data_IF_213092098961
#
_entry.id   IF_213092098961
#
_cell.length_a   1.000
_cell.length_b   1.000
_cell.length_c   1.000
_cell.angle_alpha   90.00
_cell.angle_beta   90.00
_cell.angle_gamma   90.00
#
_symmetry.space_group_name_H-M   'P 1'
#
loop_
_entity.id
_entity.type
_entity.pdbx_description
1 polymer ?
#
# COMPACT_ATOMS: atom_id res chain seq x y z
N UNK A 1 3.89 7.11 -19.12
CA UNK A 1 3.02 6.79 -18.15
C UNK A 1 3.71 5.60 -17.21
N UNK A 2 4.20 5.90 -15.91
CA UNK A 2 3.99 4.69 -15.22
C UNK A 2 3.25 4.10 -14.67
N UNK A 3 2.70 2.88 -14.86
CA UNK A 3 1.21 2.11 -14.46
C UNK A 3 1.26 1.82 -12.81
N UNK A 4 0.96 2.70 -11.85
CA UNK A 4 1.20 2.16 -10.99
C UNK A 4 -0.06 0.99 -10.70
N UNK A 5 -0.29 0.55 -9.26
CA UNK A 5 -1.02 -0.79 -9.03
C UNK A 5 -2.44 -0.22 -8.66
N UNK A 6 -3.38 -1.09 -9.05
CA UNK A 6 -4.72 -0.84 -8.47
C UNK A 6 -4.88 -1.57 -7.09
N UNK A 7 -5.81 -1.24 -6.40
CA UNK A 7 -6.45 -1.21 -4.86
C UNK A 7 -6.47 -2.71 -5.50
N UNK A 8 -7.19 -3.58 -6.19
CA UNK A 8 -6.89 -5.11 -6.24
C UNK A 8 -5.84 -6.05 -6.47
N UNK A 9 -4.48 -5.29 -7.44
CA UNK A 9 -3.21 -5.70 -7.71
C UNK A 9 -2.88 -5.48 -6.00
N UNK A 10 -2.48 -4.23 -5.67
CA UNK A 10 -1.89 -4.38 -4.28
C UNK A 10 -2.61 -5.36 -3.41
N UNK A 11 -4.21 -5.75 -3.48
CA UNK A 11 -4.39 -6.35 -2.29
C UNK A 11 -4.01 -8.24 -3.07
N UNK A 12 -3.71 -8.41 -3.73
CA UNK A 12 -3.56 -10.06 -4.73
C UNK A 12 -2.19 -10.01 -4.20
N UNK A 13 -0.87 -9.14 -4.27
CA UNK A 13 0.39 -9.25 -3.64
C UNK A 13 0.58 -9.75 -2.53
N UNK A 14 -0.42 -8.76 -1.68
CA UNK A 14 -0.46 -9.14 -0.15
C UNK A 14 -0.87 -11.00 0.08
N UNK A 15 -2.07 -11.02 -0.39
CA UNK A 15 -2.20 -12.63 -0.32
C UNK A 15 -1.51 -13.21 -0.90
N UNK A 16 -0.81 -13.06 -2.69
CA UNK A 16 0.13 -14.47 -2.61
C UNK A 16 1.55 -14.31 -2.01
N UNK A 17 1.76 -13.30 -1.17
CA UNK A 17 2.95 -13.54 -0.46
C UNK A 17 2.99 -13.69 1.36
N UNK A 18 0.94 -14.36 1.58
CA UNK A 18 0.79 -14.49 2.95
C UNK A 18 0.87 -13.30 3.95
N UNK A 19 0.90 -12.11 3.39
CA UNK A 19 1.02 -11.09 4.27
C UNK A 19 -0.47 -10.54 4.39
N UNK A 20 -0.87 -10.71 5.61
CA UNK A 20 -2.09 -10.20 6.22
C UNK A 20 -2.34 -8.31 6.19
N UNK A 21 -3.38 -8.08 6.14
CA UNK A 21 -3.19 -6.64 6.42
C UNK A 21 -3.44 -6.13 7.97
N UNK A 22 -3.83 -6.91 8.99
CA UNK A 22 -3.34 -6.95 10.28
C UNK A 22 -1.96 -7.19 10.39
N UNK A 23 -0.83 -7.88 9.77
CA UNK A 23 0.30 -7.46 10.05
C UNK A 23 0.98 -6.43 10.14
N UNK A 24 0.42 -5.66 8.74
CA UNK A 24 0.87 -4.27 8.22
C UNK A 24 0.51 -3.03 8.98
N UNK A 25 -1.02 -3.53 9.66
CA UNK A 25 -1.33 -2.34 10.69
C UNK A 25 -0.58 -2.76 12.16
N UNK A 26 -0.26 -3.77 12.40
CA UNK A 26 0.48 -3.73 13.76
C UNK A 26 1.83 -3.39 13.42
N UNK A 27 2.48 -3.75 12.30
CA UNK A 27 3.77 -2.91 12.08
C UNK A 27 3.58 -1.22 12.16
N UNK A 28 3.15 -0.92 11.25
CA UNK A 28 3.20 0.38 11.27
C UNK A 28 2.28 1.03 12.62
N UNK A 29 1.63 0.64 13.58
CA UNK A 29 0.75 0.80 14.51
C UNK A 29 -0.63 2.07 13.96
N UNK A 30 -1.01 1.07 13.38
CA UNK A 30 -2.58 2.20 12.74
C UNK A 30 -3.78 1.06 12.86
N UNK A 31 -4.76 1.08 12.49
CA UNK A 31 -6.00 0.35 12.39
C UNK A 31 -5.96 -0.18 11.04
N UNK A 32 -6.63 -1.45 10.76
CA UNK A 32 -6.41 -2.14 9.68
C UNK A 32 -7.07 -1.80 8.61
N UNK A 33 -8.19 -0.56 8.71
CA UNK A 33 -9.07 0.08 8.45
C UNK A 33 -7.94 1.43 7.74
N UNK A 34 -7.57 1.84 8.30
CA UNK A 34 -6.20 2.77 7.88
C UNK A 34 -5.41 2.17 6.27
N UNK A 35 -4.64 1.06 6.75
CA UNK A 35 -4.53 -0.04 6.15
C UNK A 35 -5.19 -0.12 4.59
N UNK A 36 -6.32 -0.29 4.30
CA UNK A 36 -7.24 -0.26 3.89
C UNK A 36 -7.12 0.96 2.90
N UNK A 37 -7.39 2.12 3.76
CA UNK A 37 -7.61 3.28 3.01
C UNK A 37 -6.04 3.43 2.35
N UNK A 38 -4.86 3.21 2.88
CA UNK A 38 -3.66 3.62 2.07
C UNK A 38 -4.08 2.58 1.20
N UNK A 39 -4.09 1.84 0.75
CA UNK A 39 -4.34 0.91 -0.44
C UNK A 39 -5.11 1.25 -1.15
N UNK A 40 -6.28 1.64 -0.92
CA UNK A 40 -7.11 2.47 -1.69
C UNK A 40 -6.62 3.50 -2.35
N UNK A 41 -5.67 4.38 -1.91
CA UNK A 41 -5.07 5.70 -2.64
C UNK A 41 -5.66 6.70 -2.82
N UNK A 42 -7.33 6.93 -2.06
CA UNK A 42 -8.10 7.80 -2.02
C UNK A 42 -7.59 8.96 -1.00
N UNK A 43 -6.56 8.97 -0.20
CA UNK A 43 -6.38 10.24 0.84
C UNK A 43 -4.62 9.80 0.88
N UNK A 44 -3.94 11.12 -0.02
CA UNK A 44 -2.57 11.29 0.12
C UNK A 44 -1.78 11.39 1.02
N UNK A 45 -2.49 11.84 2.09
CA UNK A 45 -1.75 11.84 3.61
C UNK A 45 -1.84 11.29 4.26
N UNK A 46 -3.13 10.22 4.41
CA UNK A 46 -3.46 8.94 4.93
C UNK A 46 -2.26 7.98 4.74
N UNK A 47 -2.46 7.58 3.25
CA UNK A 47 -0.90 6.57 2.72
C UNK A 47 0.06 6.86 3.28
N UNK A 48 0.49 8.23 3.06
CA UNK A 48 2.17 8.50 3.76
C UNK A 48 2.97 7.48 4.74
N UNK A 49 2.50 7.32 5.81
CA UNK A 49 3.07 6.90 6.70
C UNK A 49 2.80 4.86 6.77
N UNK A 50 2.20 4.62 5.82
CA UNK A 50 1.77 3.78 5.49
C UNK A 50 2.21 2.73 4.33
N UNK A 51 2.30 3.55 3.12
CA UNK A 51 2.46 3.17 1.90
C UNK A 51 4.11 2.54 2.28
N UNK A 52 5.01 2.99 2.97
CA UNK A 52 6.53 2.40 3.05
C UNK A 52 6.62 0.76 3.57
N UNK A 53 5.58 0.49 4.64
CA UNK A 53 5.40 -0.91 4.89
C UNK A 53 4.66 -1.82 4.02
N UNK A 54 3.62 -1.05 3.43
CA UNK A 54 3.26 -1.96 2.08
C UNK A 54 4.23 -2.69 1.19
N UNK A 55 5.37 -1.79 0.64
CA UNK A 55 5.84 -1.35 0.08
C UNK A 55 6.65 -2.37 0.15
N UNK A 56 7.54 -2.34 1.18
CA UNK A 56 8.57 -3.40 1.77
C UNK A 56 7.73 -4.58 1.94
N UNK A 57 6.22 -4.95 2.56
CA UNK A 57 5.93 -5.99 2.28
C UNK A 57 5.78 -6.68 0.55
N UNK A 58 5.15 -6.03 -0.02
CA UNK A 58 5.43 -6.10 -1.50
C UNK A 58 6.63 -6.50 -2.59
N UNK A 59 7.90 -5.78 -1.29
CA UNK A 59 8.89 -5.90 -2.19
C UNK A 59 9.15 -4.74 -3.19
N UNK A 60 8.44 -3.79 -3.48
CA UNK A 60 8.65 -2.51 -4.54
C UNK A 60 8.71 -1.34 -3.48
N UNK A 61 8.77 -0.77 -4.48
CA UNK A 61 9.49 0.86 -4.38
C UNK A 61 7.79 1.20 -4.08
N UNK A 62 7.66 2.61 -3.40
CA UNK A 62 6.54 3.52 -3.44
C UNK A 62 6.24 4.28 -4.29
N UNK A 63 6.84 4.51 -5.09
CA UNK A 63 6.81 4.87 -6.34
C UNK A 63 6.71 3.89 -7.94
N UNK A 64 6.55 2.56 -7.36
CA UNK A 64 6.12 1.57 -8.17
C UNK A 64 4.83 1.45 -7.84
N UNK A 65 4.34 1.12 -6.94
CA UNK A 65 2.90 0.83 -6.81
C UNK A 65 1.94 2.24 -6.26
N UNK A 66 2.44 3.75 -6.12
CA UNK A 66 1.77 4.48 -6.15
C UNK A 66 2.54 5.33 -7.11
N UNK A 67 2.73 5.82 -8.45
CA UNK A 67 3.41 6.80 -9.08
C UNK A 67 3.29 7.88 -8.71
N UNK A 68 3.89 9.38 -8.81
CA UNK A 68 3.37 10.36 -8.78
C UNK A 68 2.68 10.64 -9.88
N UNK A 69 1.97 11.79 -9.57
CA UNK A 69 0.96 12.07 -10.44
C UNK A 69 2.05 12.99 -11.67
N UNK A 70 1.50 12.53 -12.98
CA UNK A 70 2.27 13.48 -14.26
C UNK A 70 1.48 15.08 -14.03
N UNK A 71 3.09 15.50 -13.69
CA UNK A 71 2.89 17.16 -14.07
C UNK A 71 2.62 17.26 -15.00
#
# INVERSE_FOLDING_TARGET
MAKGMTHNEIKAELVLRGIKIKDIARQAGVSGEAVSMAIAGKYAYQGRRIRPYIARAIGRTESEIWPPPAE
#
